data_IF_042334428808
#
_entry.id   IF_042334428808
#
_cell.length_a   1.000
_cell.length_b   1.000
_cell.length_c   1.000
_cell.angle_alpha   90.00
_cell.angle_beta   90.00
_cell.angle_gamma   90.00
#
_symmetry.space_group_name_H-M   'P 1'
#
loop_
_entity.id
_entity.type
_entity.pdbx_description
1 polymer ?
#
# COMPACT_ATOMS: atom_id res chain seq x y z
N UNK A 1 -2.15 21.93 -5.68
CA UNK A 1 -3.33 20.81 -5.87
C UNK A 1 -2.61 20.43 -7.54
N UNK A 2 -2.24 18.90 -8.00
CA UNK A 2 -2.48 18.46 -8.84
C UNK A 2 -3.25 17.67 -10.03
N UNK A 3 -3.98 17.54 -10.86
CA UNK A 3 -5.17 16.84 -11.35
C UNK A 3 -4.50 15.72 -11.49
N UNK A 4 -3.68 15.14 -10.83
CA UNK A 4 -2.59 13.97 -10.74
C UNK A 4 -2.66 13.57 -8.84
N UNK A 5 -3.27 14.01 -8.60
CA UNK A 5 -3.57 14.10 -6.96
C UNK A 5 -4.92 13.17 -6.92
N UNK A 6 -5.10 11.96 -6.74
CA UNK A 6 -6.61 11.32 -6.60
C UNK A 6 -6.73 11.03 -5.54
N UNK A 7 -7.71 10.84 -4.79
CA UNK A 7 -8.11 9.99 -3.43
C UNK A 7 -9.70 9.18 -3.15
N UNK A 8 -9.20 8.33 -2.63
CA UNK A 8 -10.83 7.36 -3.09
C UNK A 8 -11.79 7.43 -1.85
N UNK A 9 -13.18 7.79 -2.22
CA UNK A 9 -14.01 8.50 -1.19
C UNK A 9 -14.60 7.02 -0.06
N UNK A 10 -14.61 6.29 -1.04
CA UNK A 10 -15.70 4.99 -0.13
C UNK A 10 -13.82 4.16 0.24
N UNK A 11 -14.91 2.99 0.35
CA UNK A 11 -14.14 1.62 0.85
C UNK A 11 -13.36 0.65 -0.45
N UNK A 12 -12.73 1.79 -1.25
CA UNK A 12 -12.28 1.25 -2.55
C UNK A 12 -10.95 1.18 -2.33
N UNK A 13 -10.58 0.07 -3.30
CA UNK A 13 -8.55 0.59 -3.48
C UNK A 13 -8.81 0.43 -5.18
N UNK A 14 -7.26 1.59 -5.37
CA UNK A 14 -6.59 1.15 -6.43
C UNK A 14 -5.75 -0.18 -6.87
N UNK A 15 -5.80 -0.46 -7.98
CA UNK A 15 -4.87 -1.42 -8.56
C UNK A 15 -3.59 -1.32 -9.12
N UNK A 16 -2.52 -2.13 -8.33
CA UNK A 16 -0.87 -1.55 -8.53
C UNK A 16 -0.43 -2.88 -8.90
N UNK A 17 0.12 -2.67 -9.98
CA UNK A 17 1.51 -3.71 -10.29
C UNK A 17 2.96 -2.89 -9.26
N UNK A 18 3.46 -4.04 -8.29
CA UNK A 18 4.33 -3.09 -7.57
C UNK A 18 5.39 -3.58 -8.33
N UNK A 19 6.52 -2.46 -8.08
CA UNK A 19 7.68 -2.33 -8.52
C UNK A 19 8.73 -3.01 -8.53
N UNK A 20 8.51 -4.08 -7.99
CA UNK A 20 9.69 -4.71 -7.14
C UNK A 20 8.86 -6.51 -7.98
N UNK A 21 8.12 -6.88 -8.89
CA UNK A 21 7.29 -7.21 -9.47
C UNK A 21 6.76 -8.86 -8.83
N UNK A 22 6.05 -8.59 -7.64
CA UNK A 22 5.00 -8.78 -6.70
C UNK A 22 3.87 -9.09 -7.63
N UNK A 23 2.94 -10.26 -6.78
CA UNK A 23 1.53 -10.06 -7.35
C UNK A 23 0.53 -8.79 -7.32
N UNK A 24 -0.18 -8.55 -8.45
CA UNK A 24 -0.79 -7.47 -8.32
C UNK A 24 -1.19 -7.12 -6.55
N UNK A 25 -1.49 -6.24 -6.42
CA UNK A 25 -1.87 -5.66 -4.99
C UNK A 25 -2.84 -4.59 -4.97
N UNK A 26 -3.36 -4.09 -3.95
CA UNK A 26 -4.40 -2.87 -3.77
C UNK A 26 -3.51 -1.77 -2.77
N UNK A 27 -3.58 -0.35 -3.83
CA UNK A 27 -3.48 0.70 -2.70
C UNK A 27 -4.43 1.79 -2.67
N UNK A 28 -4.30 2.21 -1.91
CA UNK A 28 -5.32 3.84 -1.60
C UNK A 28 -4.35 4.91 -1.67
N UNK A 29 -2.72 4.43 -2.26
CA UNK A 29 -2.30 6.04 -2.69
C UNK A 29 -2.65 6.72 -3.92
N UNK A 30 -2.92 8.01 -4.21
CA UNK A 30 -3.26 8.09 -5.14
C UNK A 30 -2.30 9.48 -5.53
N UNK A 31 -0.86 9.60 -5.28
CA UNK A 31 -0.08 10.44 -5.65
C UNK A 31 0.49 10.02 -6.62
N UNK A 32 -0.22 10.71 -8.47
CA UNK A 32 0.25 9.94 -9.09
C UNK A 32 1.09 10.70 -9.87
N UNK A 33 2.12 9.52 -11.09
CA UNK A 33 2.93 10.30 -11.54
C UNK A 33 3.25 9.79 -13.11
N UNK A 34 3.45 10.60 -13.66
CA UNK A 34 3.84 9.80 -15.45
C UNK A 34 5.60 9.98 -15.47
N UNK A 35 5.81 8.75 -15.86
CA UNK A 35 7.15 8.69 -16.05
C UNK A 35 7.48 9.15 -17.74
N UNK A 36 8.76 9.05 -18.16
CA UNK A 36 9.19 9.70 -19.72
C UNK A 36 8.62 8.38 -20.37
N UNK A 37 8.19 7.33 -20.45
CA UNK A 37 7.53 6.41 -20.82
C UNK A 37 6.34 6.48 -21.65
N UNK A 38 5.58 7.42 -20.29
CA UNK A 38 4.13 7.48 -20.56
C UNK A 38 3.48 6.93 -19.49
N UNK A 39 3.82 5.52 -18.93
CA UNK A 39 3.33 5.33 -17.80
C UNK A 39 2.73 5.65 -16.50
N UNK A 40 2.09 5.47 -16.52
CA UNK A 40 1.25 6.19 -15.00
C UNK A 40 1.73 5.11 -13.57
N UNK A 41 2.35 5.81 -12.82
CA UNK A 41 3.01 5.57 -11.41
C UNK A 41 2.17 6.08 -10.30
N UNK A 42 2.40 4.77 -8.97
CA UNK A 42 1.69 5.99 -8.17
C UNK A 42 3.13 6.68 -7.46
N UNK A 43 3.66 7.53 -6.37
CA UNK A 43 4.84 7.84 -5.89
C UNK A 43 5.55 7.47 -5.40
N UNK A 44 5.36 5.88 -5.11
CA UNK A 44 6.16 5.23 -4.61
C UNK A 44 6.79 3.84 -6.07
N UNK A 45 6.86 4.27 -7.06
CA UNK A 45 6.74 3.82 -8.38
C UNK A 45 6.01 2.57 -8.77
N UNK A 46 5.01 2.05 -8.65
CA UNK A 46 4.10 1.26 -8.70
C UNK A 46 3.08 1.62 -9.90
N UNK A 47 3.22 1.08 -10.70
CA UNK A 47 2.23 0.98 -11.80
C UNK A 47 0.87 0.92 -11.45
N UNK A 48 0.22 1.97 -12.27
CA UNK A 48 -1.61 2.03 -11.83
C UNK A 48 -1.73 1.17 -13.11
N UNK A 49 -2.59 -0.19 -13.05
CA UNK A 49 -3.82 -0.66 -13.47
C UNK A 49 -4.88 -0.18 -13.97
N UNK A 50 -5.63 -0.60 -15.36
CA UNK A 50 -6.94 0.16 -15.51
C UNK A 50 -8.08 -1.19 -15.34
N UNK A 51 -8.89 -0.98 -15.73
CA UNK A 51 -10.13 -1.88 -15.13
C UNK A 51 -9.98 -3.03 -15.73
N UNK A 52 -8.63 -3.55 -16.92
CA UNK A 52 -8.64 -4.83 -17.72
C UNK A 52 -7.21 -5.26 -17.23
N UNK A 53 -6.62 -4.87 -15.86
CA UNK A 53 -5.15 -5.41 -15.01
C UNK A 53 -4.31 -5.18 -15.67
N UNK A 54 -4.41 -3.96 -17.17
CA UNK A 54 -2.80 -3.91 -17.66
C UNK A 54 -2.56 -2.55 -17.21
N UNK A 55 -1.55 -2.45 -17.74
CA UNK A 55 -0.44 -0.77 -17.53
C UNK A 55 -1.17 0.02 -18.12
N UNK A 56 -1.68 1.08 -17.13
CA UNK A 56 -1.61 2.22 -18.11
C UNK A 56 -0.71 3.51 -18.86
N UNK A 57 -0.76 3.63 -19.72
CA UNK A 57 0.14 4.70 -20.75
C UNK A 57 -0.62 5.70 -21.13
N UNK A 58 -0.09 6.75 -20.69
CA UNK A 58 -0.86 8.11 -21.04
C UNK A 58 0.35 8.50 -22.35
N UNK A 59 -0.45 9.16 -23.47
CA UNK A 59 0.26 9.83 -24.60
C UNK A 59 0.54 11.33 -24.41
N UNK A 60 1.20 11.82 -25.00
CA UNK A 60 1.91 13.49 -24.69
C UNK A 60 0.40 14.63 -24.97
N UNK A 61 0.37 14.83 -23.78
CA UNK A 61 -0.98 15.70 -23.96
C UNK A 61 -0.44 17.36 -23.23
N UNK A 62 -1.48 18.24 -23.10
CA UNK A 62 -1.53 19.17 -23.08
C UNK A 62 -2.09 19.55 -21.55
N UNK A 63 -3.33 18.89 -21.38
CA UNK A 63 -4.15 18.53 -19.68
C UNK A 63 -4.42 17.38 -19.67
N UNK A 64 -4.29 16.91 -18.41
CA UNK A 64 -5.86 16.21 -18.00
C UNK A 64 -6.13 15.90 -16.86
N UNK A 65 -7.22 15.07 -17.14
CA UNK A 65 -8.01 15.12 -15.76
C UNK A 65 -8.83 13.97 -15.55
N UNK A 66 -8.91 13.45 -14.70
CA UNK A 66 -9.42 12.07 -14.06
C UNK A 66 -10.80 12.66 -13.25
N UNK A 67 -12.23 11.37 -14.23
CA UNK A 67 -13.35 11.45 -13.49
C UNK A 67 -13.53 10.87 -12.07
N UNK A 68 -15.09 11.49 -11.57
CA UNK A 68 -14.82 10.27 -10.27
C UNK A 68 -15.34 8.68 -10.43
N UNK A 69 -15.27 8.33 -11.78
CA UNK A 69 -15.41 7.00 -12.01
C UNK A 69 -14.32 6.46 -12.64
N UNK A 70 -12.86 6.95 -12.31
CA UNK A 70 -11.32 6.88 -12.85
C UNK A 70 -11.37 7.10 -14.14
N UNK A 71 -12.09 7.61 -15.11
CA UNK A 71 -12.11 7.64 -16.50
C UNK A 71 -11.03 9.07 -16.70
N UNK A 72 -9.74 8.49 -17.03
CA UNK A 72 -8.94 9.41 -17.71
C UNK A 72 -9.09 10.00 -18.84
N UNK A 73 -9.07 11.08 -19.00
CA UNK A 73 -9.00 12.73 -20.16
C UNK A 73 -8.06 13.27 -20.55
N UNK A 74 -7.56 12.94 -21.69
CA UNK A 74 -6.78 14.07 -21.72
C UNK A 74 -6.83 14.83 -23.01
N UNK A 75 -6.37 16.10 -23.22
CA UNK A 75 -6.11 16.96 -24.58
C UNK A 75 -4.87 16.48 -25.40
N UNK A 76 -4.85 16.19 -26.18
CA UNK A 76 -3.46 15.81 -26.98
C UNK A 76 -2.32 16.81 -27.22
N UNK A 77 -0.88 16.73 -27.24
CA UNK A 77 -0.50 17.97 -27.36
C UNK A 77 -0.36 18.39 -29.07
N UNK A 78 -0.79 17.55 -29.87
CA UNK A 78 -0.83 18.09 -31.37
C UNK A 78 -1.86 18.19 -31.71
N UNK A 79 -2.94 18.08 -31.05
CA UNK A 79 -4.49 18.85 -31.25
C UNK A 79 -4.60 20.16 -31.09
N UNK A 80 -5.82 20.90 -31.98
CA UNK A 80 -6.54 22.03 -31.92
C UNK A 80 -6.64 22.59 -30.02
N UNK A 81 -6.74 23.48 -30.26
CA UNK A 81 -6.66 24.66 -29.08
C UNK A 81 -8.04 24.27 -28.27
N UNK A 82 -8.81 23.52 -29.25
CA UNK A 82 -10.24 23.94 -28.35
C UNK A 82 -10.72 22.24 -28.76
N UNK A 83 -10.11 21.63 -28.84
CA UNK A 83 -10.32 19.85 -29.21
C UNK A 83 -10.87 19.49 -28.04
N UNK A 84 -11.83 18.86 -27.81
CA UNK A 84 -12.25 17.83 -26.85
C UNK A 84 -11.48 16.93 -26.87
N UNK A 85 -11.95 16.69 -24.94
CA UNK A 85 -10.94 15.81 -24.17
C UNK A 85 -11.56 14.44 -24.67
N UNK A 86 -10.31 14.07 -24.88
CA UNK A 86 -10.37 11.97 -25.25
C UNK A 86 -9.68 11.16 -23.98
N UNK A 87 -10.58 10.34 -24.08
CA UNK A 87 -10.66 9.17 -22.84
C UNK A 87 -9.23 8.14 -23.29
N UNK A 88 -8.39 8.00 -22.22
CA UNK A 88 -7.50 7.03 -22.85
C UNK A 88 -7.43 5.94 -22.02
N UNK A 89 -8.04 6.02 -20.94
CA UNK A 89 -8.07 4.91 -20.25
C UNK A 89 -9.03 5.06 -18.89
N UNK A 90 -9.30 4.07 -18.08
CA UNK A 90 -9.94 4.06 -16.97
C UNK A 90 -9.06 3.48 -16.07
N UNK A 91 -9.35 4.09 -14.76
CA UNK A 91 -8.25 3.50 -13.64
C UNK A 91 -8.98 2.25 -12.71
N UNK A 92 -8.16 1.21 -12.75
CA UNK A 92 -8.75 -0.03 -12.20
C UNK A 92 -9.13 0.41 -10.78
N UNK A 93 -10.40 0.03 -10.48
CA UNK A 93 -10.44 0.03 -8.77
C UNK A 93 -11.30 -1.12 -8.34
N UNK A 94 -11.56 -1.53 -6.93
CA UNK A 94 -11.80 -2.50 -6.47
C UNK A 94 -12.31 -2.05 -5.08
N UNK A 95 -13.75 -2.73 -5.03
CA UNK A 95 -14.21 -2.75 -3.50
C UNK A 95 -14.15 -4.44 -3.57
N UNK A 96 -13.30 -4.66 -2.58
CA UNK A 96 -13.70 -6.20 -2.26
C UNK A 96 -14.66 -6.70 -1.74
N UNK A 97 -15.42 -7.86 -1.75
CA UNK A 97 -16.03 -8.53 -1.09
C UNK A 97 -16.36 -8.50 0.48
N UNK A 98 -17.08 -8.26 1.30
CA UNK A 98 -17.01 -8.41 2.93
C UNK A 98 -16.15 -9.43 3.56
N UNK A 99 -16.38 -10.85 2.10
CA UNK A 99 -16.04 -12.31 3.12
C UNK A 99 -14.22 -12.27 2.81
N UNK A 100 -13.75 -11.35 1.45
CA UNK A 100 -12.32 -11.69 1.43
C UNK A 100 -11.36 -11.11 2.57
N UNK A 101 -10.59 -11.52 2.87
CA UNK A 101 -9.66 -10.98 4.17
C UNK A 101 -8.62 -10.75 3.33
N UNK A 102 -8.05 -9.41 3.57
CA UNK A 102 -6.94 -8.13 3.39
C UNK A 102 -6.23 -8.51 4.22
N UNK A 103 -4.80 -8.46 3.99
CA UNK A 103 -3.39 -8.49 4.80
C UNK A 103 -2.64 -7.14 4.16
N UNK A 104 -1.98 -6.32 4.84
CA UNK A 104 -0.95 -5.77 4.62
C UNK A 104 0.50 -6.35 4.59
N UNK A 105 1.29 -6.34 3.45
CA UNK A 105 2.48 -7.37 3.46
C UNK A 105 3.76 -6.25 3.85
N UNK A 106 4.83 -6.94 4.03
CA UNK A 106 5.96 -6.21 4.37
C UNK A 106 6.48 -5.24 3.27
N UNK A 107 6.01 -5.24 2.69
CA UNK A 107 6.13 -4.07 1.20
C UNK A 107 5.29 -2.95 1.48
N UNK A 108 4.26 -3.21 2.51
CA UNK A 108 3.33 -1.35 2.43
C UNK A 108 2.19 -1.99 1.82
N UNK A 109 2.06 -2.55 1.01
CA UNK A 109 0.76 -3.07 0.16
C UNK A 109 -0.19 -3.73 0.68
N UNK A 110 -1.68 -3.98 -0.13
CA UNK A 110 -2.45 -4.50 0.38
C UNK A 110 -2.89 -5.81 -0.62
N UNK A 111 -3.04 -7.02 -0.10
CA UNK A 111 -2.91 -8.49 -0.81
C UNK A 111 -4.34 -9.04 -0.36
N UNK A 112 -4.82 -9.65 -0.77
CA UNK A 112 -5.73 -10.97 -0.34
C UNK A 112 -5.29 -11.86 0.27
N UNK A 113 -5.77 -12.28 0.98
CA UNK A 113 -5.34 -13.57 1.71
C UNK A 113 -6.51 -14.61 0.66
N UNK A 114 -5.34 -15.77 0.77
CA UNK A 114 -5.84 -16.98 0.06
C UNK A 114 -7.22 -17.62 0.41
N UNK A 115 -8.18 -18.49 0.30
CA UNK A 115 -9.23 -18.58 0.31
C UNK A 115 -8.92 -20.00 0.89
N UNK A 116 -8.68 -21.12 2.52
CA UNK A 116 -8.88 -22.05 2.64
C UNK A 116 -10.14 -22.91 2.33
N UNK A 117 -10.16 -23.85 1.47
CA UNK A 117 -11.69 -24.40 1.17
C UNK A 117 -11.21 -25.51 1.81
N UNK A 118 -12.47 -26.35 1.79
CA UNK A 118 -12.89 -27.06 2.89
C UNK A 118 -11.87 -28.02 2.70
N UNK A 119 -11.04 -28.87 2.06
CA UNK A 119 -10.14 -29.52 1.92
C UNK A 119 -8.79 -29.32 2.67
N UNK A 120 -8.65 -28.03 2.75
CA UNK A 120 -7.24 -27.09 3.71
C UNK A 120 -6.30 -26.62 2.45
N UNK A 121 -6.69 -26.86 1.48
CA UNK A 121 -5.82 -26.46 -0.01
C UNK A 121 -6.26 -24.54 0.14
N UNK A 122 -5.57 -24.30 -0.41
CA UNK A 122 -5.06 -22.14 -0.68
C UNK A 122 -5.48 -22.24 -1.76
N UNK A 123 -6.68 -21.76 -2.18
CA UNK A 123 -7.28 -21.39 -3.50
C UNK A 123 -6.66 -19.32 -3.34
N UNK A 124 -6.19 -19.53 -4.57
CA UNK A 124 -5.81 -17.68 -5.02
C UNK A 124 -7.17 -17.09 -5.17
N UNK A 125 -7.38 -16.03 -4.20
CA UNK A 125 -8.61 -15.40 -5.12
C UNK A 125 -7.91 -14.11 -6.24
N UNK A 126 -8.31 -14.33 -7.14
CA UNK A 126 -8.28 -13.35 -8.05
C UNK A 126 -8.84 -11.81 -7.83
N UNK A 127 -7.24 -10.81 -7.65
CA UNK A 127 -7.77 -8.88 -7.66
C UNK A 127 -8.79 -8.96 -9.52
N UNK A 128 -9.87 -8.40 -9.24
CA UNK A 128 -10.75 -7.96 -10.38
C UNK A 128 -11.05 -6.71 -9.66
N UNK A 129 -11.42 -5.85 -11.14
CA UNK A 129 -11.90 -4.77 -11.24
C UNK A 129 -13.01 -4.38 -11.52
N UNK A 130 -13.87 -4.07 -10.26
CA UNK A 130 -15.20 -3.83 -10.06
C UNK A 130 -15.90 -1.88 -10.25
N UNK A 131 -15.02 -1.37 -10.84
CA UNK A 131 -15.11 0.14 -10.79
C UNK A 131 -16.20 0.79 -9.50
N UNK A 132 -16.48 0.01 -8.81
CA UNK A 132 -17.47 0.82 -7.03
C UNK A 132 -17.10 1.96 -6.57
N UNK A 133 -15.65 2.24 -6.65
CA UNK A 133 -14.94 2.88 -5.99
C UNK A 133 -15.12 4.52 -6.47
N UNK A 134 -15.26 4.90 -5.81
CA UNK A 134 -15.30 6.92 -6.46
C UNK A 134 -14.40 7.86 -5.96
N UNK A 135 -13.56 8.33 -6.75
CA UNK A 135 -12.34 8.96 -7.01
C UNK A 135 -12.78 10.45 -6.89
N UNK A 136 -11.90 11.42 -6.04
CA UNK A 136 -11.98 12.87 -6.06
C UNK A 136 -10.43 13.43 -5.92
N UNK A 137 -10.47 13.84 -7.84
CA UNK A 137 -9.30 15.25 -8.33
C UNK A 137 -8.63 16.29 -7.21
N UNK A 138 -7.34 16.16 -7.36
CA UNK A 138 -7.20 17.07 -6.65
C UNK A 138 -6.93 17.13 -4.95
N UNK A 139 -6.90 15.67 -4.48
CA UNK A 139 -7.37 15.61 -2.86
C UNK A 139 -5.87 14.01 -3.09
N UNK A 140 -5.00 13.98 -1.60
CA UNK A 140 -4.52 13.11 -1.21
C UNK A 140 -5.37 12.63 -0.13
N UNK A 141 -5.19 11.12 0.22
CA UNK A 141 -5.62 10.62 1.71
C UNK A 141 -4.33 10.85 2.12
N UNK A 142 -4.73 11.46 3.39
CA UNK A 142 -3.71 11.56 4.90
C UNK A 142 -3.78 10.17 5.72
N UNK A 143 -2.26 9.77 5.84
CA UNK A 143 -2.30 8.36 7.40
C UNK A 143 -3.02 9.20 8.15
N UNK A 144 -3.77 8.11 8.76
CA UNK A 144 -4.29 8.45 10.24
C UNK A 144 -3.75 8.04 11.57
N UNK A 145 -2.29 7.43 10.62
CA UNK A 145 -1.13 7.38 11.81
C UNK A 145 -0.30 8.40 12.63
N UNK A 146 -1.07 8.87 13.94
CA UNK A 146 0.15 9.85 14.25
C UNK A 146 1.44 9.51 14.30
N UNK A 147 2.37 10.65 13.79
CA UNK A 147 4.01 9.70 13.92
C UNK A 147 4.48 10.25 15.13
N UNK A 148 3.41 11.32 16.18
CA UNK A 148 4.34 11.44 17.32
C UNK A 148 3.81 10.30 18.36
N UNK A 149 2.40 9.62 18.54
CA UNK A 149 2.59 8.65 19.25
C UNK A 149 3.19 7.65 18.77
N UNK A 150 3.26 7.19 17.44
CA UNK A 150 4.16 6.30 17.29
C UNK A 150 5.78 5.95 17.58
N UNK A 151 6.20 7.62 17.26
CA UNK A 151 7.62 7.78 18.02
C UNK A 151 7.29 7.54 19.48
N UNK A 152 6.27 8.04 20.54
CA UNK A 152 6.42 7.22 21.87
C UNK A 152 6.33 5.78 22.05
N UNK A 153 5.53 5.26 21.02
CA UNK A 153 5.90 3.52 21.02
C UNK A 153 6.60 2.80 20.79
N UNK A 154 7.35 3.80 19.78
CA UNK A 154 8.99 2.80 19.98
C UNK A 154 10.05 3.24 20.85
N UNK A 155 9.86 4.53 21.77
CA UNK A 155 10.49 4.89 22.89
C UNK A 155 10.24 4.24 23.61
N UNK A 156 8.81 3.59 23.81
CA UNK A 156 8.25 2.89 24.99
C UNK A 156 9.02 1.28 24.76
N UNK A 157 8.58 0.42 23.67
CA UNK A 157 9.34 -0.78 23.04
C UNK A 157 10.78 -0.55 23.42
N UNK A 158 11.59 0.67 23.19
CA UNK A 158 12.76 0.42 22.95
C UNK A 158 13.24 0.36 24.78
N UNK A 159 12.48 1.04 25.53
CA UNK A 159 12.51 1.15 27.05
C UNK A 159 11.91 -0.70 27.81
N UNK A 160 11.30 -1.22 27.24
CA UNK A 160 11.19 -2.61 27.57
C UNK A 160 12.04 -3.56 27.08
N UNK A 161 12.53 -3.11 26.13
CA UNK A 161 13.34 -4.26 25.62
C UNK A 161 14.93 -3.96 26.54
N UNK A 162 14.99 -2.67 26.95
CA UNK A 162 16.53 -2.40 27.70
C UNK A 162 16.63 -3.35 29.12
N UNK A 163 15.07 -3.04 29.81
CA UNK A 163 14.78 -3.40 31.00
C UNK A 163 14.37 -4.98 30.78
N UNK A 164 14.22 -5.75 29.79
CA UNK A 164 14.39 -7.53 30.07
C UNK A 164 15.60 -7.32 29.53
N UNK A 165 16.73 -6.54 28.99
CA UNK A 165 18.59 -6.92 29.01
C UNK A 165 18.66 -7.21 30.17
N UNK A 166 18.12 -6.09 31.39
CA UNK A 166 18.65 -5.93 32.78
C UNK A 166 18.49 -7.16 33.28
N UNK A 167 16.94 -7.79 32.95
CA UNK A 167 16.54 -8.60 33.81
C UNK A 167 17.28 -10.05 33.70
N UNK A 168 17.47 -9.94 32.17
CA UNK A 168 18.15 -11.08 31.98
C UNK A 168 19.71 -11.58 32.65
N UNK A 169 20.46 -10.38 32.71
CA UNK A 169 21.68 -10.18 33.42
C UNK A 169 22.24 -10.53 34.83
N UNK A 170 20.97 -9.77 35.18
CA UNK A 170 20.29 -9.97 36.92
C UNK A 170 20.25 -11.11 37.27
N UNK A 171 19.32 -11.99 36.35
CA UNK A 171 18.98 -13.62 36.44
C UNK A 171 20.39 -14.03 36.37
N UNK A 172 21.38 -13.52 34.98
CA UNK A 172 22.65 -14.81 34.88
C UNK A 172 23.42 -13.85 36.23
N UNK A 173 23.71 -13.36 36.59
CA UNK A 173 23.93 -12.99 37.82
C UNK A 173 23.95 -13.76 39.34
N UNK A 174 22.50 -13.60 39.29
CA UNK A 174 21.97 -14.74 40.96
C UNK A 174 22.44 -16.41 40.57
N UNK A 175 21.95 -16.92 39.50
CA UNK A 175 22.27 -18.33 38.97
C UNK A 175 24.18 -18.05 39.00
N UNK A 176 24.90 -17.09 38.99
CA UNK A 176 25.90 -16.96 39.29
C UNK A 176 26.70 -17.23 40.47
N UNK A 177 26.04 -16.60 41.36
CA UNK A 177 26.59 -16.11 42.56
C UNK A 177 25.76 -17.33 43.11
N UNK A 178 24.77 -18.28 43.01
CA UNK A 178 24.53 -19.48 43.36
C UNK A 178 25.25 -20.19 42.94
N UNK A 179 25.56 -20.39 42.08
CA UNK A 179 26.68 -21.60 42.10
C UNK A 179 28.07 -21.50 42.95
N UNK A 180 28.22 -20.14 42.71
CA UNK A 180 29.41 -19.84 43.46
C UNK A 180 29.49 -20.40 45.21
N UNK A 181 28.00 -20.14 45.64
CA UNK A 181 27.65 -20.52 46.98
C UNK A 181 27.79 -21.57 47.27
N UNK A 182 27.20 -22.72 46.21
CA UNK A 182 27.36 -24.20 46.27
C UNK A 182 28.86 -24.91 45.79
N UNK A 183 29.65 -23.92 45.60
CA UNK A 183 31.04 -24.42 45.42
C UNK A 183 32.24 -24.17 47.05
N UNK A 184 31.33 -24.48 47.96
CA UNK A 184 32.34 -24.09 49.02
C UNK A 184 32.94 -25.52 49.32
N UNK A 185 34.27 -25.20 49.43
CA UNK A 185 35.27 -25.95 49.33
C UNK A 185 35.00 -27.18 50.68
N UNK A 186 34.69 -28.29 50.56
CA UNK A 186 34.49 -29.37 51.87
C UNK A 186 35.70 -29.34 52.20
N UNK A 187 35.43 -29.11 54.20
CA UNK A 187 36.13 -29.50 54.68
C UNK A 187 36.50 -31.22 54.67
#
# INVERSE_FOLDING_TARGET
KSNLDVAIKNDGYFIIQPMNGGSIAFSRRGDLQINENGELLDGAGNQMLDAGLQAIEIPAFRSINISPEGQIFIKPLGGEVDAEPVEVAVLGTSIPAEEVKLKKSLDGHIRILPLQNENGAEEEVQIEANQQARIISGFLEKSNVNSVDEMVNSLENQRKFEMHIKFIQMAEELDSAGASLLRLPGM
#
